data_IF_706854253102
#
_entry.id   IF_706854253102
#
_cell.length_a   1.000
_cell.length_b   1.000
_cell.length_c   1.000
_cell.angle_alpha   90.00
_cell.angle_beta   90.00
_cell.angle_gamma   90.00
#
_symmetry.space_group_name_H-M   'P 1'
#
loop_
_entity.id
_entity.type
_entity.pdbx_description
1 polymer ?
#
# COMPACT_ATOMS: atom_id res chain seq x y z
N UNK A 1 20.87 20.87 -0.94
CA UNK A 1 19.68 20.23 -0.28
C UNK A 1 19.82 18.40 -0.41
N UNK A 2 20.37 17.23 -0.07
CA UNK A 2 20.82 16.30 0.24
C UNK A 2 19.80 15.38 -0.51
N UNK A 3 19.63 14.70 -1.58
CA UNK A 3 18.90 13.76 -1.98
C UNK A 3 18.56 12.48 -1.69
N UNK A 4 19.25 12.26 -0.21
CA UNK A 4 19.11 11.29 0.61
C UNK A 4 18.83 11.73 1.99
N UNK A 5 17.50 10.96 2.33
CA UNK A 5 17.03 11.51 3.98
C UNK A 5 16.80 9.96 4.68
N UNK A 6 17.00 9.57 5.81
CA UNK A 6 17.03 8.82 6.81
C UNK A 6 16.58 8.79 7.94
N UNK A 7 15.14 7.95 8.19
CA UNK A 7 14.51 8.58 8.97
C UNK A 7 14.81 7.41 10.01
N UNK A 8 15.26 7.05 11.31
CA UNK A 8 15.40 5.74 11.99
C UNK A 8 14.22 6.19 13.35
N UNK A 9 13.89 5.13 13.74
CA UNK A 9 12.85 5.08 14.56
C UNK A 9 12.52 4.06 15.87
N UNK A 10 11.85 4.30 16.93
CA UNK A 10 12.16 3.14 18.15
C UNK A 10 10.54 3.96 18.49
N UNK A 11 9.78 2.28 18.69
CA UNK A 11 8.44 2.29 19.48
C UNK A 11 8.90 1.78 20.28
N UNK A 12 8.06 1.69 21.63
CA UNK A 12 8.30 1.32 22.82
C UNK A 12 6.57 0.93 23.03
N UNK A 13 5.90 -0.28 23.62
CA UNK A 13 4.71 -0.43 23.85
C UNK A 13 4.75 -1.05 25.33
N UNK A 14 3.75 -0.12 26.31
CA UNK A 14 3.53 -1.09 27.53
C UNK A 14 2.42 -1.39 27.12
N UNK A 15 2.27 -2.63 27.68
CA UNK A 15 0.55 -3.58 27.75
C UNK A 15 0.58 -3.78 29.12
N UNK A 16 -0.37 -3.06 30.10
CA UNK A 16 -1.00 -3.58 31.38
C UNK A 16 -2.04 -4.42 31.33
N UNK A 17 -2.37 -5.84 31.59
CA UNK A 17 -3.09 -6.15 32.08
C UNK A 17 -3.70 -6.74 33.30
N UNK A 18 -4.71 -5.99 33.87
CA UNK A 18 -5.07 -5.50 34.81
C UNK A 18 -5.51 -6.66 35.78
N UNK A 19 -5.83 -8.09 34.70
CA UNK A 19 -6.34 -9.01 34.99
C UNK A 19 -5.22 -10.49 35.26
N UNK A 20 -4.42 -9.70 34.78
CA UNK A 20 -3.39 -11.54 34.98
C UNK A 20 -1.97 -10.68 35.36
N UNK A 21 -2.34 -9.28 35.73
CA UNK A 21 -0.41 -8.85 36.79
C UNK A 21 0.56 -9.06 35.56
N UNK A 22 0.35 -8.99 34.29
CA UNK A 22 1.52 -9.61 33.14
C UNK A 22 1.82 -8.13 32.62
N UNK A 23 2.83 -6.89 33.06
CA UNK A 23 3.40 -6.12 32.16
C UNK A 23 4.35 -6.56 31.24
N UNK A 24 4.11 -6.38 30.04
CA UNK A 24 4.90 -6.49 28.95
C UNK A 24 5.07 -5.27 28.19
N UNK A 25 6.43 -5.22 28.14
CA UNK A 25 7.25 -4.09 27.46
C UNK A 25 8.02 -4.36 26.32
N UNK A 26 7.71 -4.23 25.34
CA UNK A 26 8.10 -4.60 23.74
C UNK A 26 8.50 -3.27 23.18
N UNK A 27 9.80 -3.69 22.72
CA UNK A 27 10.63 -2.35 22.00
C UNK A 27 10.93 -3.13 20.71
N UNK A 28 10.58 -2.00 19.77
CA UNK A 28 10.84 -2.42 18.27
C UNK A 28 11.78 -0.90 17.67
N UNK A 29 12.34 -1.80 16.77
CA UNK A 29 13.20 -0.59 15.97
C UNK A 29 13.01 -0.50 14.63
N UNK A 30 12.69 0.56 14.28
CA UNK A 30 12.69 0.99 12.37
C UNK A 30 13.50 1.98 11.74
N UNK A 31 13.39 1.99 10.17
CA UNK A 31 13.93 3.00 9.69
C UNK A 31 13.18 3.09 8.44
N UNK A 32 13.20 4.11 8.08
CA UNK A 32 13.00 4.74 6.45
C UNK A 32 13.91 5.54 6.00
N UNK A 33 14.07 5.18 4.62
CA UNK A 33 15.28 5.95 3.91
C UNK A 33 14.23 5.92 2.33
N UNK A 34 14.37 7.61 2.27
CA UNK A 34 13.68 8.31 1.01
C UNK A 34 15.06 9.03 0.06
N UNK A 35 15.05 8.50 -1.02
CA UNK A 35 16.03 8.62 -2.20
C UNK A 35 15.58 9.59 -3.10
N UNK A 36 15.90 10.57 -3.29
CA UNK A 36 15.19 11.98 -5.13
C UNK A 36 16.35 10.73 -6.03
N UNK A 37 15.74 10.09 -6.61
CA UNK A 37 16.63 9.38 -8.07
C UNK A 37 16.69 10.84 -9.17
N UNK A 38 15.74 11.58 -9.12
CA UNK A 38 15.32 13.16 -9.94
C UNK A 38 14.49 13.79 -9.06
N UNK A 39 14.09 15.40 -9.57
CA UNK A 39 13.52 15.63 -8.63
C UNK A 39 11.98 15.23 -8.70
N UNK A 40 11.62 14.34 -9.94
CA UNK A 40 10.46 14.11 -10.20
C UNK A 40 10.10 12.20 -9.57
N UNK A 41 11.26 11.33 -9.40
CA UNK A 41 10.98 10.52 -8.98
C UNK A 41 11.65 10.24 -7.59
N UNK A 42 11.35 9.57 -6.73
CA UNK A 42 11.86 9.02 -5.71
C UNK A 42 11.69 7.56 -4.94
N UNK A 43 12.78 7.15 -4.71
CA UNK A 43 12.86 6.17 -4.20
C UNK A 43 12.54 5.88 -2.46
N UNK A 44 11.45 4.94 -1.94
CA UNK A 44 11.37 4.46 -0.58
C UNK A 44 11.19 3.50 0.24
N UNK A 45 12.27 3.18 0.78
CA UNK A 45 12.69 1.75 1.64
C UNK A 45 12.19 2.14 3.16
N UNK A 46 11.64 1.20 3.39
CA UNK A 46 10.91 1.00 4.89
C UNK A 46 11.42 -0.39 5.75
N UNK A 47 11.76 -0.51 6.85
CA UNK A 47 12.32 -1.56 7.45
C UNK A 47 11.49 -1.43 9.11
N UNK A 48 10.81 -2.18 9.05
CA UNK A 48 10.26 -2.46 10.49
C UNK A 48 8.91 -1.58 10.67
N UNK A 49 8.16 -0.59 9.76
CA UNK A 49 7.28 0.19 9.73
C UNK A 49 6.58 0.17 10.71
N UNK A 50 6.52 1.43 11.48
CA UNK A 50 5.01 1.84 12.71
C UNK A 50 3.98 1.35 12.28
N UNK A 51 3.57 0.63 13.01
CA UNK A 51 1.65 0.58 12.60
C UNK A 51 0.99 1.06 13.75
N UNK A 52 1.38 2.02 14.53
CA UNK A 52 0.72 2.47 15.85
C UNK A 52 -0.34 3.39 15.70
N UNK A 53 -0.02 3.94 14.31
CA UNK A 53 -1.58 4.51 13.53
C UNK A 53 -2.35 3.82 12.94
N UNK A 54 -2.17 2.39 12.93
CA UNK A 54 -3.21 1.75 12.65
C UNK A 54 -3.90 1.03 13.56
N UNK A 55 -3.42 0.90 14.70
CA UNK A 55 -4.47 0.11 15.61
C UNK A 55 -5.06 1.21 16.19
N UNK A 56 -5.58 2.71 16.15
CA UNK A 56 -6.34 3.89 16.59
C UNK A 56 -7.11 3.49 15.47
N UNK A 57 -8.22 2.53 14.43
CA UNK A 57 -9.14 2.35 14.22
C UNK A 57 -10.29 1.95 15.55
N UNK A 58 -11.10 2.70 15.79
CA UNK A 58 -11.99 2.18 16.71
C UNK A 58 -13.01 0.82 16.37
N UNK A 59 -12.98 -0.05 17.09
CA UNK A 59 -13.88 -1.26 16.78
C UNK A 59 -15.15 -0.48 16.68
N UNK A 60 -15.86 -0.52 15.17
CA UNK A 60 -17.20 -0.17 14.94
C UNK A 60 -17.89 -1.43 14.98
N UNK A 61 -19.03 -1.73 15.28
CA UNK A 61 -19.63 -2.97 14.82
C UNK A 61 -20.27 -2.80 13.50
N UNK A 62 -19.93 -3.47 12.88
CA UNK A 62 -20.17 -3.65 11.19
C UNK A 62 -22.02 -3.94 11.47
N UNK A 63 -22.95 -3.14 11.01
CA UNK A 63 -23.98 -3.86 11.22
C UNK A 63 -24.82 -3.74 9.48
N UNK A 64 -23.92 -3.45 8.81
CA UNK A 64 -24.22 -3.02 7.17
C UNK A 64 -23.44 -4.44 6.60
N UNK A 65 -24.08 -4.64 5.71
CA UNK A 65 -23.76 -6.04 4.67
C UNK A 65 -22.06 -5.84 4.06
N UNK A 66 -21.61 -4.58 3.98
CA UNK A 66 -20.51 -4.24 3.22
C UNK A 66 -19.20 -4.01 4.29
N UNK A 67 -18.08 -4.38 3.70
CA UNK A 67 -16.93 -3.95 4.67
C UNK A 67 -17.05 -3.16 5.05
N UNK A 68 -16.52 -2.58 6.35
CA UNK A 68 -16.03 -1.21 6.93
C UNK A 68 -14.98 -0.67 6.13
N UNK A 69 -15.03 0.28 5.79
CA UNK A 69 -12.98 0.81 4.87
C UNK A 69 -12.86 2.21 5.53
N UNK A 70 -11.99 1.67 6.00
CA UNK A 70 -11.10 2.35 6.63
C UNK A 70 -9.89 3.22 5.86
N UNK A 71 -9.73 4.65 5.69
CA UNK A 71 -9.10 4.91 5.05
C UNK A 71 -7.70 4.68 5.50
N UNK A 72 -6.75 4.90 4.43
CA UNK A 72 -4.97 4.90 4.53
C UNK A 72 -4.87 5.85 5.61
N UNK A 73 -4.24 6.06 6.33
CA UNK A 73 -3.28 6.62 7.44
C UNK A 73 -1.98 6.54 7.59
N UNK A 74 -1.10 5.44 7.32
CA UNK A 74 0.19 5.43 7.28
C UNK A 74 0.68 6.59 6.32
N UNK A 75 2.28 6.84 7.09
CA UNK A 75 2.35 8.11 6.28
C UNK A 75 3.39 7.69 4.84
N UNK A 76 4.09 6.29 4.92
CA UNK A 76 4.86 5.73 3.72
C UNK A 76 3.45 5.76 2.84
N UNK A 77 2.26 4.67 2.94
CA UNK A 77 1.73 4.34 1.47
C UNK A 77 0.79 5.84 1.09
N UNK A 78 0.67 6.86 2.21
CA UNK A 78 -0.53 8.31 2.18
C UNK A 78 0.58 9.23 0.98
N UNK A 79 2.00 8.93 0.61
CA UNK A 79 3.10 10.11 -0.02
C UNK A 79 2.92 9.17 -1.06
N UNK A 80 2.66 9.79 -2.46
CA UNK A 80 2.50 9.86 -3.77
C UNK A 80 1.29 8.31 -3.58
N UNK A 81 0.19 8.11 -3.02
CA UNK A 81 -0.85 7.35 -3.03
C UNK A 81 -1.07 7.80 -4.91
N UNK A 82 -2.04 8.34 -4.90
CA UNK A 82 -2.38 8.83 -6.33
C UNK A 82 -2.19 8.04 -7.25
N UNK A 83 -0.71 8.09 -7.44
CA UNK A 83 0.30 6.79 -8.54
C UNK A 83 -0.32 5.48 -8.74
N UNK A 84 -0.83 5.13 -8.11
CA UNK A 84 -1.23 3.51 -7.49
C UNK A 84 -2.56 3.25 -7.81
N UNK A 85 -3.56 4.85 -7.79
CA UNK A 85 -4.63 4.41 -8.20
C UNK A 85 -5.31 3.87 -9.53
N UNK A 86 -5.88 3.08 -9.15
CA UNK A 86 -6.77 2.40 -11.31
C UNK A 86 -8.00 2.01 -10.53
N UNK A 87 -8.87 2.19 -11.42
CA UNK A 87 -10.05 1.79 -11.52
C UNK A 87 -10.93 2.99 -11.27
N UNK A 88 -12.30 3.07 -11.02
CA UNK A 88 -13.15 4.83 -10.57
C UNK A 88 -13.09 4.72 -8.91
N UNK A 89 -12.11 5.29 -8.88
CA UNK A 89 -11.96 5.88 -7.31
C UNK A 89 -13.53 5.84 -6.82
N UNK A 90 -13.83 5.69 -5.50
CA UNK A 90 -14.94 5.59 -4.54
C UNK A 90 -15.97 4.38 -4.97
N UNK A 91 -15.75 4.29 -6.53
CA UNK A 91 -16.80 2.81 -6.58
C UNK A 91 -15.67 1.62 -6.83
N UNK A 92 -14.60 1.30 -7.63
CA UNK A 92 -14.13 0.49 -7.55
C UNK A 92 -12.33 0.81 -7.46
N UNK A 93 -11.96 0.14 -6.43
CA UNK A 93 -10.46 0.43 -6.39
C UNK A 93 -9.65 -1.21 -6.34
N UNK A 94 -9.17 -1.17 -7.22
CA UNK A 94 -8.36 -2.39 -7.72
C UNK A 94 -7.05 -2.26 -6.77
N UNK A 95 -6.83 -1.65 -6.29
CA UNK A 95 -5.39 -1.72 -4.97
C UNK A 95 -5.76 -0.41 -3.70
N UNK A 96 -5.94 -1.41 -2.77
CA UNK A 96 -6.00 -0.50 -1.68
C UNK A 96 -4.96 -0.85 -0.39
N UNK A 97 -3.97 -0.07 -0.82
CA UNK A 97 -2.68 -0.21 0.67
C UNK A 97 -2.82 -0.66 1.95
N UNK A 98 -3.90 -0.18 2.58
CA UNK A 98 -4.59 -0.90 3.76
C UNK A 98 -4.78 -2.07 4.35
N UNK A 99 -4.62 -2.76 3.05
CA UNK A 99 -4.82 -4.30 2.97
C UNK A 99 -3.30 -4.84 3.56
N UNK A 100 -2.70 -4.17 3.15
CA UNK A 100 -1.21 -4.94 3.78
C UNK A 100 -0.98 -4.25 5.04
N UNK A 101 -0.61 -5.14 5.38
CA UNK A 101 -0.74 -5.70 7.27
C UNK A 101 -1.59 -5.78 8.00
N UNK A 102 -2.64 -6.02 7.04
CA UNK A 102 -4.01 -6.31 8.02
C UNK A 102 -4.56 -7.90 7.41
N UNK A 103 -4.91 -8.27 8.42
CA UNK A 103 -5.43 -10.55 8.13
C UNK A 103 -7.04 -9.68 7.74
N UNK A 104 -7.36 -11.03 6.82
CA UNK A 104 -8.94 -11.14 6.86
C UNK A 104 -9.62 -11.02 8.04
N UNK A 105 -9.37 -11.34 8.96
CA UNK A 105 -10.18 -10.77 10.59
C UNK A 105 -10.22 -9.11 11.35
N UNK A 106 -9.41 -8.76 10.48
CA UNK A 106 -9.18 -7.30 10.74
C UNK A 106 -7.59 -7.20 11.38
N UNK A 107 -7.18 -8.17 12.05
CA UNK A 107 -5.67 -8.14 13.38
C UNK A 107 -4.81 -7.48 12.58
N UNK A 108 -3.90 -6.62 12.98
CA UNK A 108 -2.59 -6.18 12.83
C UNK A 108 -1.65 -7.00 12.24
N UNK A 109 -0.75 -7.37 11.27
CA UNK A 109 -0.01 -8.37 10.67
C UNK A 109 1.36 -7.29 10.12
N UNK A 110 1.89 -7.43 11.35
CA UNK A 110 3.88 -7.06 11.15
C UNK A 110 4.23 -6.98 9.74
N UNK A 111 4.73 -6.06 9.26
CA UNK A 111 5.03 -5.30 7.94
C UNK A 111 6.76 -5.93 8.13
N UNK A 112 7.18 -6.72 7.86
CA UNK A 112 8.91 -6.69 7.93
C UNK A 112 10.08 -5.59 6.89
N UNK A 113 9.04 -5.01 5.82
CA UNK A 113 9.70 -3.90 5.09
C UNK A 113 8.97 -3.98 3.53
N UNK A 114 9.98 -3.38 3.13
CA UNK A 114 9.77 -3.00 1.34
C UNK A 114 10.18 -1.95 0.88
N UNK A 115 9.27 -1.32 -0.41
CA UNK A 115 10.11 -0.16 -0.93
C UNK A 115 9.33 0.15 -1.94
N UNK A 116 9.30 1.51 -2.49
CA UNK A 116 8.36 2.26 -3.37
C UNK A 116 8.92 2.88 -4.31
N UNK A 117 9.09 2.89 -5.63
CA UNK A 117 9.40 3.35 -6.73
C UNK A 117 8.22 4.45 -7.30
N UNK A 118 8.23 5.88 -6.94
CA UNK A 118 7.00 6.50 -7.34
C UNK A 118 7.46 7.75 -7.68
N UNK A 119 6.51 8.87 -9.03
CA UNK A 119 6.82 9.95 -9.54
C UNK A 119 7.07 9.73 -11.09
N UNK A 120 7.29 10.50 -12.02
CA UNK A 120 7.60 10.80 -13.16
C UNK A 120 8.21 10.87 -13.83
N UNK A 121 8.26 10.15 -15.28
CA UNK A 121 9.78 10.34 -16.00
C UNK A 121 8.84 11.14 -17.36
N UNK A 122 9.24 12.31 -17.78
CA UNK A 122 8.98 12.72 -18.46
C UNK A 122 7.12 13.37 -18.83
N UNK A 123 6.47 12.59 -19.82
CA UNK A 123 5.02 12.30 -19.20
C UNK A 123 4.37 11.38 -18.80
N UNK A 124 5.27 10.50 -18.38
CA UNK A 124 4.67 8.57 -17.89
C UNK A 124 5.01 8.61 -16.35
N UNK A 125 3.65 8.77 -15.64
CA UNK A 125 3.31 8.19 -14.23
C UNK A 125 4.38 7.12 -13.81
N UNK A 126 4.74 6.78 -12.83
CA UNK A 126 5.11 5.48 -12.85
C UNK A 126 4.65 5.41 -11.03
N UNK A 127 4.33 4.23 -10.34
CA UNK A 127 4.11 3.45 -9.10
C UNK A 127 5.03 2.28 -9.40
N UNK A 128 5.82 1.91 -8.58
CA UNK A 128 6.36 0.11 -8.11
C UNK A 128 6.13 0.22 -6.18
N UNK A 129 5.74 -0.78 -6.29
CA UNK A 129 5.35 -1.17 -4.90
C UNK A 129 5.79 -2.06 -4.39
N UNK A 130 6.48 -2.59 -3.21
CA UNK A 130 6.90 -4.27 -2.94
C UNK A 130 7.03 -3.80 -1.46
N UNK A 131 5.64 -5.01 -0.80
CA UNK A 131 5.82 -4.85 0.78
C UNK A 131 6.11 -6.70 1.05
N UNK A 132 6.77 -7.14 2.31
CA UNK A 132 6.72 -7.82 2.70
C UNK A 132 6.12 -8.04 4.41
N UNK A 133 4.90 -8.62 4.37
CA UNK A 133 4.68 -9.06 5.85
C UNK A 133 4.81 -9.94 6.86
N UNK A 134 5.05 -10.21 7.40
CA UNK A 134 5.42 -11.34 8.52
C UNK A 134 4.06 -12.75 8.67
N UNK A 135 4.50 -13.67 9.14
CA UNK A 135 3.82 -14.75 9.52
C UNK A 135 2.62 -14.06 11.17
N UNK A 136 1.62 -14.93 11.52
CA UNK A 136 0.98 -14.80 12.42
C UNK A 136 0.57 -15.88 12.83
N UNK A 137 1.31 -17.12 13.14
CA UNK A 137 0.98 -18.52 13.47
C UNK A 137 -0.33 -18.54 14.42
N UNK A 138 -0.74 -17.87 15.21
CA UNK A 138 -1.80 -18.12 15.75
C UNK A 138 -3.21 -17.96 15.33
N UNK A 139 -3.09 -17.03 14.19
CA UNK A 139 -4.21 -17.16 13.60
C UNK A 139 -3.72 -17.18 11.89
N UNK A 140 -2.55 -18.24 12.14
CA UNK A 140 -2.77 -19.20 10.35
C UNK A 140 -2.88 -17.65 9.13
N UNK A 141 -1.74 -16.71 9.68
CA UNK A 141 -1.35 -16.05 8.61
C UNK A 141 -0.13 -16.31 8.44
N UNK A 142 0.17 -16.61 6.42
CA UNK A 142 1.43 -17.03 6.04
C UNK A 142 2.17 -15.46 6.15
N UNK A 143 2.99 -15.44 5.55
CA UNK A 143 4.19 -14.21 5.13
C UNK A 143 3.92 -14.19 3.92
N UNK A 144 3.43 -12.80 3.47
CA UNK A 144 3.03 -12.44 2.01
C UNK A 144 3.90 -11.39 1.99
N UNK A 145 3.74 -11.59 0.03
CA UNK A 145 4.71 -10.29 -0.82
C UNK A 145 3.39 -9.92 -1.62
N UNK A 146 3.33 -8.48 -1.28
CA UNK A 146 2.66 -7.14 -1.77
C UNK A 146 3.00 -6.72 -2.74
N UNK A 147 2.72 -6.81 -4.00
CA UNK A 147 3.09 -6.32 -5.31
C UNK A 147 2.44 -5.15 -5.87
N UNK A 148 2.80 -4.21 -6.39
CA UNK A 148 2.13 -3.42 -7.10
C UNK A 148 3.01 -2.63 -8.42
N UNK A 149 2.75 -2.48 -9.41
CA UNK A 149 3.06 -1.99 -10.71
C UNK A 149 2.07 -1.10 -11.27
N UNK A 150 2.65 0.19 -11.09
CA UNK A 150 1.99 1.25 -12.14
C UNK A 150 2.43 1.69 -13.50
N UNK A 151 1.80 1.78 -14.02
CA UNK A 151 2.25 2.88 -15.58
C UNK A 151 1.11 3.72 -16.26
N UNK A 152 0.99 5.19 -16.04
CA UNK A 152 0.31 5.91 -16.59
C UNK A 152 1.34 7.05 -17.75
N UNK A 153 0.37 6.56 -18.58
CA UNK A 153 1.39 8.00 -19.94
C UNK A 153 0.43 8.72 -20.59
N UNK A 154 0.31 10.06 -19.80
CA UNK A 154 -0.24 11.20 -21.04
C UNK A 154 0.09 11.94 -21.95
N UNK A 155 -0.87 11.89 -23.05
CA UNK A 155 -0.24 12.29 -24.07
C UNK A 155 -0.09 14.09 -24.19
N UNK A 156 0.34 14.58 -25.28
CA UNK A 156 0.96 15.93 -25.24
C UNK A 156 -0.41 16.00 -26.17
N UNK A 157 -0.65 17.26 -25.98
CA UNK A 157 -1.43 18.53 -26.32
C UNK A 157 -3.05 17.58 -26.47
N UNK A 158 -3.14 16.79 -25.28
CA UNK A 158 -4.46 15.70 -25.43
C UNK A 158 -4.67 16.24 -23.98
N UNK A 159 -5.91 15.75 -23.14
CA UNK A 159 -6.43 15.22 -22.14
C UNK A 159 -6.60 13.87 -22.08
N UNK A 160 -5.96 13.12 -22.24
CA UNK A 160 -5.99 11.72 -22.81
C UNK A 160 -4.80 11.05 -22.35
N UNK A 161 -4.82 9.91 -21.40
CA UNK A 161 -4.06 9.03 -21.04
C UNK A 161 -4.24 7.77 -20.96
N UNK A 162 -3.48 7.08 -21.37
CA UNK A 162 -3.82 5.33 -21.18
C UNK A 162 -2.27 5.05 -19.91
N UNK A 163 -3.07 3.99 -19.30
CA UNK A 163 -2.26 3.35 -17.70
C UNK A 163 -2.15 1.18 -18.64
N UNK A 164 -1.58 1.04 -17.84
CA UNK A 164 -1.64 -0.76 -17.21
C UNK A 164 -1.12 -0.58 -15.35
N UNK A 165 -1.63 -1.32 -14.87
CA UNK A 165 -1.06 -2.14 -13.93
C UNK A 165 -1.25 -3.40 -13.63
N UNK A 166 -0.29 -4.18 -12.73
CA UNK A 166 -0.44 -5.15 -11.67
C UNK A 166 -0.23 -5.23 -10.77
N UNK A 167 -1.08 -6.10 -9.76
CA UNK A 167 -1.29 -6.30 -9.03
C UNK A 167 -0.80 -7.48 -8.11
N UNK A 168 0.03 -7.82 -7.40
CA UNK A 168 -0.39 -9.28 -7.25
C UNK A 168 0.39 -9.66 -5.06
N UNK A 169 -0.57 -10.45 -4.74
CA UNK A 169 -0.44 -11.00 -3.36
C UNK A 169 0.48 -11.84 -3.52
N UNK A 170 1.35 -12.62 -2.83
CA UNK A 170 1.72 -13.72 -2.61
C UNK A 170 2.08 -14.51 -1.80
N UNK A 171 1.62 -15.17 -1.21
CA UNK A 171 1.92 -16.04 0.11
C UNK A 171 3.61 -16.84 0.29
N UNK A 172 4.24 -16.51 0.98
CA UNK A 172 6.00 -16.90 1.43
C UNK A 172 5.74 -17.93 2.38
N UNK A 173 5.87 -19.40 2.00
CA UNK A 173 5.49 -20.40 2.82
C UNK A 173 5.43 -21.91 2.70
N UNK A 174 5.97 -22.91 3.09
CA UNK A 174 5.64 -24.36 2.66
C UNK A 174 4.64 -24.71 1.62
N UNK A 175 3.50 -24.36 2.15
CA UNK A 175 2.44 -24.46 1.54
C UNK A 175 1.51 -23.61 1.17
N UNK A 176 2.58 -22.62 0.31
CA UNK A 176 1.82 -21.25 -0.33
C UNK A 176 1.96 -21.56 -1.51
N UNK A 177 2.17 -22.70 -2.79
CA UNK A 177 2.05 -22.85 -4.20
C UNK A 177 1.19 -22.12 -4.76
N UNK A 178 -0.12 -22.52 -4.08
CA UNK A 178 -1.31 -22.23 -4.39
C UNK A 178 -1.97 -20.51 -3.83
N UNK A 179 -1.42 -20.31 -3.04
CA UNK A 179 -1.82 -19.01 -2.27
C UNK A 179 -1.34 -17.53 -2.81
N UNK A 180 -1.66 -17.34 -3.68
CA UNK A 180 -1.51 -15.96 -4.42
C UNK A 180 -2.96 -15.53 -4.96
N UNK A 181 -3.04 -14.09 -5.27
CA UNK A 181 -4.11 -13.46 -6.33
C UNK A 181 -3.27 -12.08 -7.05
N UNK A 182 -3.64 -12.21 -8.23
CA UNK A 182 -2.46 -11.70 -9.29
C UNK A 182 -4.16 -10.62 -9.95
N UNK A 183 -3.88 -9.75 -10.22
CA UNK A 183 -4.49 -8.91 -10.90
C UNK A 183 -4.15 -8.04 -12.13
N UNK A 184 -4.28 -7.96 -13.27
CA UNK A 184 -4.02 -6.94 -14.55
C UNK A 184 -4.95 -5.77 -14.93
N UNK A 185 -4.87 -4.89 -15.04
CA UNK A 185 -5.42 -3.76 -15.40
C UNK A 185 -5.16 -2.91 -16.23
N UNK A 186 -5.95 -2.42 -17.07
CA UNK A 186 -6.01 -1.25 -18.29
C UNK A 186 -6.76 -0.45 -18.08
N UNK A 187 -6.19 1.32 -18.42
CA UNK A 187 -7.16 1.76 -17.78
C UNK A 187 -6.87 3.05 -19.09
N UNK A 188 -7.91 3.87 -19.37
CA UNK A 188 -7.92 4.90 -20.27
C UNK A 188 -8.60 6.67 -19.76
N UNK A 189 -8.18 7.39 -20.38
CA UNK A 189 -9.42 8.66 -20.26
C UNK A 189 -8.73 9.20 -21.59
N UNK A 190 -10.07 9.72 -22.14
CA UNK A 190 -10.21 9.71 -23.91
C UNK A 190 -10.53 11.61 -23.49
N UNK A 191 -10.32 12.73 -23.81
CA UNK A 191 -10.46 13.77 -23.80
C UNK A 191 -10.92 14.30 -25.25
N UNK A 192 -12.50 14.35 -24.97
CA UNK A 192 -13.04 14.76 -26.46
C UNK A 192 -13.55 16.23 -26.53
N UNK A 193 -12.82 17.22 -27.58
CA UNK A 193 -12.54 18.77 -27.60
C UNK A 193 -11.96 19.20 -25.95
N UNK A 194 -12.79 20.34 -25.83
CA UNK A 194 -12.56 21.40 -24.29
C UNK A 194 -13.63 20.43 -23.44
N UNK A 195 -14.53 19.97 -24.11
CA UNK A 195 -15.63 19.85 -22.76
C UNK A 195 -16.20 18.35 -22.19
N UNK A 196 -15.50 17.15 -23.04
CA UNK A 196 -15.99 16.47 -22.65
C UNK A 196 -14.87 15.19 -22.43
N UNK A 197 -15.25 13.79 -21.23
CA UNK A 197 -14.16 12.96 -21.35
C UNK A 197 -14.72 11.76 -21.33
N UNK A 198 -14.16 10.76 -22.10
CA UNK A 198 -14.67 9.24 -21.59
C UNK A 198 -13.31 8.81 -21.03
N UNK A 199 -13.78 7.80 -19.86
CA UNK A 199 -12.86 6.85 -19.12
C UNK A 199 -13.01 5.85 -18.75
N UNK A 200 -12.18 4.90 -18.94
CA UNK A 200 -12.91 3.20 -18.51
C UNK A 200 -11.62 2.38 -18.04
N UNK A 201 -11.60 1.61 -17.50
CA UNK A 201 -10.70 0.46 -16.96
C UNK A 201 -11.72 -1.33 -17.73
N UNK A 202 -10.49 -2.10 -17.78
CA UNK A 202 -10.82 -3.29 -17.75
C UNK A 202 -9.41 -4.13 -16.84
N UNK A 203 -10.10 -5.19 -16.26
CA UNK A 203 -9.10 -5.35 -15.09
C UNK A 203 -9.87 -7.00 -15.39
N UNK A 204 -8.56 -8.31 -15.04
CA UNK A 204 -8.22 -9.25 -15.09
C UNK A 204 -7.65 -10.17 -13.36
#
# INVERSE_FOLDING_TARGET
PGNLKLIPYVLTQANRNSTKDVNSSDFEFGADIKYSITPSLTLDLTYNTDFAQAEVDKQQVNLDRFNLFFPEKRAFFLENAGQFSIGSPGEVDLFFSRRIGISGNGSVVPIIGGGRLSGKIGKTNIGFLSMFTDDIKELGVNKNNFTVSRINHNFSNSRSSIGGAFISRYGLGDNSSDDYNRVFAVDGVWGIGKKAKVSGFISK
#
